data_IF_006525228168
#
_entry.id   IF_006525228168
#
_cell.length_a   1.000
_cell.length_b   1.000
_cell.length_c   1.000
_cell.angle_alpha   90.00
_cell.angle_beta   90.00
_cell.angle_gamma   90.00
#
_symmetry.space_group_name_H-M   'P 1'
#
loop_
_entity.id
_entity.type
_entity.pdbx_description
1 polymer ?
#
# COMPACT_ATOMS: atom_id res chain seq x y z
N UNK A 1 18.45 -2.75 -36.26
CA UNK A 1 17.67 -3.78 -35.53
C UNK A 1 15.96 -2.47 -34.92
N UNK A 2 14.68 -3.06 -35.52
CA UNK A 2 13.28 -2.64 -34.75
C UNK A 2 12.66 -3.35 -33.82
N UNK A 3 12.73 -2.53 -32.72
CA UNK A 3 12.41 -3.50 -31.03
C UNK A 3 10.58 -3.12 -31.45
N UNK A 4 9.89 -4.05 -31.34
CA UNK A 4 8.63 -4.48 -31.12
C UNK A 4 7.85 -4.21 -29.82
N UNK A 5 6.87 -3.20 -29.82
CA UNK A 5 6.66 -3.20 -28.23
C UNK A 5 5.69 -4.13 -27.33
N UNK A 6 5.46 -4.22 -26.43
CA UNK A 6 4.60 -5.10 -25.83
C UNK A 6 3.42 -4.58 -25.99
N UNK A 7 2.09 -6.10 -25.71
CA UNK A 7 0.86 -5.91 -26.02
C UNK A 7 0.39 -4.73 -26.03
N UNK A 8 0.21 -4.03 -24.95
CA UNK A 8 -0.81 -2.48 -24.15
C UNK A 8 0.41 -1.74 -24.08
N UNK A 9 1.78 -1.48 -24.55
CA UNK A 9 2.00 -0.29 -24.48
C UNK A 9 1.55 0.80 -24.97
N UNK A 10 1.80 2.31 -24.40
CA UNK A 10 1.10 3.48 -25.58
C UNK A 10 2.14 3.89 -25.16
N UNK A 11 2.65 4.92 -26.00
CA UNK A 11 3.40 6.31 -25.90
C UNK A 11 2.86 7.39 -24.85
N UNK A 12 4.18 7.76 -24.31
CA UNK A 12 3.55 9.04 -23.60
C UNK A 12 3.62 10.34 -24.44
N UNK A 13 2.43 10.82 -24.28
CA UNK A 13 1.77 11.41 -25.20
C UNK A 13 1.47 12.74 -23.66
N UNK A 14 1.92 13.95 -23.88
CA UNK A 14 1.79 15.29 -23.35
C UNK A 14 0.76 15.42 -23.67
N UNK A 15 -0.52 15.82 -23.42
CA UNK A 15 -1.62 16.88 -23.10
C UNK A 15 -1.87 18.47 -23.53
N UNK A 16 -2.44 19.27 -24.23
CA UNK A 16 -2.17 20.40 -24.42
C UNK A 16 -3.55 20.79 -24.03
N UNK A 17 -4.46 20.06 -23.49
CA UNK A 17 -5.98 20.83 -23.18
C UNK A 17 -6.49 19.51 -22.11
N UNK A 18 -7.41 20.23 -20.76
CA UNK A 18 -8.27 19.75 -20.05
C UNK A 18 -9.27 18.76 -20.71
N UNK A 19 -9.70 19.10 -21.60
CA UNK A 19 -10.61 18.13 -22.30
C UNK A 19 -10.00 16.76 -22.93
N UNK A 20 -9.35 17.37 -23.19
CA UNK A 20 -8.42 15.67 -23.57
C UNK A 20 -7.61 14.67 -22.47
N UNK A 21 -6.68 15.56 -21.06
CA UNK A 21 -7.20 14.82 -20.16
C UNK A 21 -7.91 14.17 -19.45
N UNK A 22 -8.91 14.69 -19.31
CA UNK A 22 -10.36 14.67 -18.99
C UNK A 22 -11.06 12.98 -19.14
N UNK A 23 -10.88 13.06 -20.65
CA UNK A 23 -11.34 11.97 -21.68
C UNK A 23 -10.09 10.87 -21.27
N UNK A 24 -8.70 11.13 -21.41
CA UNK A 24 -8.00 9.77 -21.07
C UNK A 24 -8.13 9.56 -19.90
N UNK A 25 -8.41 10.03 -18.95
CA UNK A 25 -8.23 9.82 -17.46
C UNK A 25 -9.98 8.83 -17.53
N UNK A 26 -10.88 8.91 -18.07
CA UNK A 26 -12.03 8.41 -18.41
C UNK A 26 -11.70 7.07 -18.85
N UNK A 27 -10.84 7.28 -20.11
CA UNK A 27 -10.86 5.80 -20.58
C UNK A 27 -9.98 5.18 -19.73
N UNK A 28 -8.72 5.35 -19.30
CA UNK A 28 -8.28 4.61 -18.05
C UNK A 28 -8.67 4.07 -17.39
N UNK A 29 -9.88 4.96 -16.81
CA UNK A 29 -10.66 4.38 -15.55
C UNK A 29 -11.45 3.47 -15.80
N UNK A 30 -12.01 3.58 -16.96
CA UNK A 30 -13.03 2.13 -17.66
C UNK A 30 -12.23 1.04 -18.24
N UNK A 31 -10.23 0.87 -18.51
CA UNK A 31 -9.83 -0.04 -18.46
C UNK A 31 -9.80 -0.44 -17.41
N UNK A 32 -9.56 -0.35 -16.24
CA UNK A 32 -9.18 -0.53 -14.76
C UNK A 32 -10.95 -1.72 -14.36
N UNK A 33 -11.71 -0.91 -15.02
CA UNK A 33 -12.53 -1.67 -14.18
C UNK A 33 -13.09 -2.64 -15.26
N UNK A 34 -13.06 -3.06 -16.57
CA UNK A 34 -12.97 -4.31 -17.40
C UNK A 34 -12.32 -5.20 -16.70
N UNK A 35 -10.51 -4.73 -16.38
CA UNK A 35 -9.91 -5.41 -16.16
C UNK A 35 -9.38 -6.00 -14.94
N UNK A 36 -10.44 -5.39 -14.15
CA UNK A 36 -10.40 -6.04 -12.68
C UNK A 36 -10.72 -7.49 -12.46
N UNK A 37 -11.85 -8.37 -12.98
CA UNK A 37 -12.15 -9.53 -12.88
C UNK A 37 -10.81 -10.86 -13.66
N UNK A 38 -10.56 -9.79 -14.49
CA UNK A 38 -8.95 -10.76 -15.13
C UNK A 38 -7.74 -10.92 -14.53
N UNK A 39 -7.81 -9.83 -13.36
CA UNK A 39 -6.76 -9.24 -12.32
C UNK A 39 -6.66 -10.61 -11.40
N UNK A 40 -8.11 -10.30 -11.08
CA UNK A 40 -8.68 -11.46 -9.57
C UNK A 40 -8.23 -12.70 -10.50
N UNK A 41 -8.17 -13.00 -11.55
CA UNK A 41 -8.30 -14.62 -11.95
C UNK A 41 -6.62 -14.72 -12.30
N UNK A 42 -6.04 -13.94 -12.99
CA UNK A 42 -4.41 -14.16 -13.25
C UNK A 42 -3.89 -14.36 -11.92
N UNK A 43 -4.18 -13.57 -10.58
CA UNK A 43 -3.46 -13.50 -9.38
C UNK A 43 -4.26 -14.57 -8.43
N UNK A 44 -5.26 -15.34 -8.90
CA UNK A 44 -5.74 -16.28 -7.91
C UNK A 44 -6.18 -15.57 -6.81
N UNK A 45 -6.99 -14.37 -6.60
CA UNK A 45 -6.60 -13.95 -5.32
C UNK A 45 -8.61 -13.92 -4.64
N UNK A 46 -8.29 -14.11 -3.13
CA UNK A 46 -9.84 -14.62 -2.34
C UNK A 46 -10.66 -13.29 -2.23
N UNK A 47 -10.32 -12.31 -2.79
CA UNK A 47 -11.20 -11.15 -3.18
C UNK A 47 -12.27 -11.31 -4.06
N UNK A 48 -13.29 -10.32 -4.00
CA UNK A 48 -14.03 -10.09 -4.90
C UNK A 48 -13.32 -9.23 -6.06
N UNK A 49 -13.85 -9.11 -7.23
CA UNK A 49 -13.53 -8.11 -8.00
C UNK A 49 -14.11 -6.89 -8.11
N UNK A 50 -15.52 -7.10 -7.15
CA UNK A 50 -16.03 -5.27 -6.37
C UNK A 50 -15.12 -4.98 -5.45
N UNK A 51 -14.24 -5.71 -4.92
CA UNK A 51 -13.68 -4.90 -3.85
C UNK A 51 -12.31 -4.03 -4.51
N UNK A 52 -12.06 -5.30 -5.36
CA UNK A 52 -11.11 -4.47 -6.26
C UNK A 52 -10.88 -3.24 -6.90
N UNK A 53 -12.49 -3.23 -7.94
CA UNK A 53 -12.56 -1.85 -8.21
C UNK A 53 -13.35 -0.87 -7.12
N UNK A 54 -13.48 -1.11 -5.94
CA UNK A 54 -13.50 -0.20 -4.87
C UNK A 54 -12.13 0.51 -4.50
N UNK A 55 -10.99 -0.32 -4.47
CA UNK A 55 -9.79 0.37 -4.21
C UNK A 55 -9.75 0.82 -5.18
N UNK A 56 -9.62 0.41 -6.92
CA UNK A 56 -9.12 1.07 -8.11
C UNK A 56 -9.98 2.88 -7.90
N UNK A 57 -11.49 2.69 -7.67
CA UNK A 57 -12.14 4.02 -7.32
C UNK A 57 -11.37 4.95 -6.29
N UNK A 58 -10.95 4.27 -5.09
CA UNK A 58 -10.31 5.30 -3.84
C UNK A 58 -9.02 5.88 -4.16
N UNK A 59 -8.54 4.99 -5.08
CA UNK A 59 -7.16 5.64 -5.57
C UNK A 59 -7.22 6.88 -6.54
N UNK A 60 -8.34 6.76 -7.79
CA UNK A 60 -8.52 7.86 -8.57
C UNK A 60 -9.20 9.06 -7.51
N UNK A 61 -9.81 8.57 -6.56
CA UNK A 61 -10.55 9.95 -5.65
C UNK A 61 -9.29 10.59 -5.00
N UNK A 62 -8.73 9.61 -4.80
CA UNK A 62 -7.33 10.60 -4.16
C UNK A 62 -6.35 11.85 -4.57
N UNK A 63 -6.87 11.27 -6.02
CA UNK A 63 -6.45 11.81 -6.93
C UNK A 63 -7.20 13.45 -7.60
N UNK A 64 -8.88 13.39 -7.44
CA UNK A 64 -9.53 13.95 -7.53
C UNK A 64 -9.44 15.29 -7.60
N UNK A 65 -8.56 16.38 -6.31
CA UNK A 65 -8.22 17.73 -6.53
C UNK A 65 -6.65 18.07 -7.06
N UNK A 66 -6.12 17.17 -7.84
CA UNK A 66 -4.84 17.90 -8.77
C UNK A 66 -5.67 18.50 -10.10
N UNK A 67 -4.99 19.69 -9.49
CA UNK A 67 -5.52 20.68 -10.52
C UNK A 67 -4.12 21.13 -11.75
N UNK A 68 -2.94 21.02 -11.52
CA UNK A 68 -2.09 21.18 -12.33
C UNK A 68 -1.92 20.04 -13.54
N UNK A 69 -2.15 20.36 -14.81
CA UNK A 69 -1.98 19.44 -16.03
C UNK A 69 -0.83 18.76 -16.06
N UNK A 70 0.31 18.95 -16.07
CA UNK A 70 1.29 18.09 -16.15
C UNK A 70 1.83 17.01 -15.03
N UNK A 71 1.16 17.48 -13.63
CA UNK A 71 0.95 16.26 -12.74
C UNK A 71 0.05 15.14 -13.21
N UNK A 72 -1.26 15.82 -13.78
CA UNK A 72 -2.10 14.83 -14.20
C UNK A 72 -1.94 14.05 -15.22
N UNK A 73 -0.69 14.47 -16.78
CA UNK A 73 -0.10 13.65 -17.25
C UNK A 73 0.42 12.69 -17.11
N UNK A 74 1.17 12.90 -15.67
CA UNK A 74 2.82 11.97 -14.89
C UNK A 74 1.36 10.71 -14.43
N UNK A 75 0.51 11.24 -13.49
CA UNK A 75 -0.56 9.96 -12.91
C UNK A 75 -0.84 9.17 -13.95
N UNK A 76 -1.49 9.85 -15.18
CA UNK A 76 -2.00 8.88 -16.09
C UNK A 76 -1.24 8.20 -16.67
N UNK A 77 0.25 8.49 -17.05
CA UNK A 77 1.19 7.42 -17.31
C UNK A 77 1.47 6.40 -16.49
N UNK A 78 2.05 6.75 -15.04
CA UNK A 78 2.01 6.17 -14.04
C UNK A 78 0.72 5.00 -14.18
N UNK A 79 -0.10 5.29 -13.83
CA UNK A 79 -1.26 4.52 -14.02
C UNK A 79 -1.30 3.24 -15.06
N UNK A 80 -1.03 3.85 -15.93
CA UNK A 80 -1.24 2.96 -17.16
C UNK A 80 0.05 2.08 -17.30
N UNK A 81 1.48 2.51 -16.48
CA UNK A 81 2.20 1.35 -16.58
C UNK A 81 2.02 0.28 -15.80
N UNK A 82 1.36 0.91 -14.16
CA UNK A 82 0.91 -0.32 -13.49
C UNK A 82 -0.25 -0.82 -13.57
N UNK A 83 -1.14 -1.06 -14.96
CA UNK A 83 -2.13 -1.09 -15.23
C UNK A 83 -1.50 -2.67 -16.04
N UNK A 84 -0.67 -1.97 -17.20
CA UNK A 84 0.40 -3.01 -17.92
C UNK A 84 1.02 -3.64 -17.63
N UNK A 85 1.91 -3.83 -15.96
CA UNK A 85 2.48 -4.63 -15.64
C UNK A 85 1.54 -5.78 -14.80
N UNK A 86 -0.02 -5.15 -13.76
CA UNK A 86 -0.67 -5.95 -13.99
C UNK A 86 -1.20 -7.30 -14.77
N UNK A 87 -1.76 -6.46 -15.69
CA UNK A 87 -2.04 -7.60 -16.81
C UNK A 87 -1.39 -8.58 -17.56
N UNK A 88 0.13 -8.11 -17.62
CA UNK A 88 0.69 -8.69 -18.19
C UNK A 88 1.84 -10.03 -17.13
N UNK A 89 0.98 -9.87 -16.09
CA UNK A 89 1.75 -10.70 -15.18
C UNK A 89 3.13 -10.28 -14.50
N UNK A 90 3.45 -9.05 -15.06
CA UNK A 90 4.81 -8.66 -14.26
C UNK A 90 5.12 -8.41 -13.16
N UNK A 91 3.65 -8.04 -12.52
CA UNK A 91 3.46 -8.04 -10.93
C UNK A 91 3.59 -9.47 -10.30
N UNK A 92 4.06 -9.60 -9.04
CA UNK A 92 3.89 -10.39 -8.02
C UNK A 92 2.54 -9.92 -7.02
N UNK A 93 1.79 -11.19 -6.86
CA UNK A 93 0.63 -11.18 -6.04
C UNK A 93 0.60 -10.24 -4.60
N UNK A 94 1.64 -10.04 -3.80
CA UNK A 94 1.62 -9.15 -2.78
C UNK A 94 1.77 -7.68 -2.95
N UNK A 95 1.98 -7.33 -4.54
CA UNK A 95 2.00 -5.95 -4.66
C UNK A 95 0.59 -5.79 -5.15
N UNK A 96 -0.05 -6.80 -5.82
CA UNK A 96 -1.71 -6.45 -6.04
C UNK A 96 -2.41 -6.32 -4.91
N UNK A 97 -1.98 -7.00 -3.85
CA UNK A 97 -2.52 -7.21 -2.86
C UNK A 97 -2.59 -6.20 -1.29
N UNK A 98 -0.99 -5.47 -1.48
CA UNK A 98 -1.11 -4.75 -1.12
C UNK A 98 -2.01 -3.21 -0.76
N UNK A 99 -2.23 -2.65 -2.26
CA UNK A 99 -2.91 -1.84 -1.92
C UNK A 99 -4.70 -2.35 -1.69
N UNK A 100 -4.74 -3.50 -1.84
CA UNK A 100 -6.20 -3.92 -1.10
C UNK A 100 -6.17 -4.10 0.88
N UNK A 101 -4.91 -4.42 1.05
CA UNK A 101 -4.89 -4.36 2.80
C UNK A 101 -4.67 -2.77 3.22
N UNK A 102 -3.86 -2.10 1.94
CA UNK A 102 -3.12 -0.57 2.89
C UNK A 102 -5.10 0.52 2.97
N UNK A 103 -6.36 0.12 1.90
CA UNK A 103 -7.65 0.67 2.22
C UNK A 103 -7.93 0.63 3.37
N UNK A 104 -7.92 0.12 4.56
CA UNK A 104 -8.00 0.06 6.02
C UNK A 104 -7.16 1.80 5.97
N UNK A 105 -8.35 2.33 6.26
CA UNK A 105 -8.01 3.52 6.78
C UNK A 105 -7.34 3.31 8.17
N UNK A 106 -6.58 3.88 8.62
CA UNK A 106 -6.39 3.83 9.85
C UNK A 106 -6.89 4.64 11.21
N UNK A 107 -7.77 4.03 12.08
CA UNK A 107 -8.73 4.88 12.25
C UNK A 107 -8.12 6.29 12.99
N UNK A 108 -8.30 7.74 12.82
CA UNK A 108 -8.04 8.77 13.09
C UNK A 108 -7.68 8.23 14.49
N UNK A 109 -6.68 8.10 15.20
CA UNK A 109 -6.08 8.06 16.99
C UNK A 109 -6.17 9.88 17.19
N UNK A 110 -7.01 10.12 18.32
CA UNK A 110 -6.90 10.88 19.05
C UNK A 110 -5.51 11.61 19.94
N UNK A 111 -4.88 13.05 19.78
CA UNK A 111 -3.65 12.53 20.30
C UNK A 111 -3.40 12.00 22.02
N UNK A 112 -4.34 11.89 22.96
CA UNK A 112 -4.30 10.97 23.69
C UNK A 112 -4.74 9.72 23.59
N UNK A 113 -4.87 9.02 23.07
CA UNK A 113 -4.67 7.65 22.13
C UNK A 113 -2.94 7.70 21.75
N UNK A 114 -2.65 8.14 20.53
CA UNK A 114 -1.31 8.37 20.08
C UNK A 114 -0.73 8.25 21.91
N UNK A 115 -0.72 9.38 22.12
CA UNK A 115 0.24 9.38 23.07
C UNK A 115 0.45 8.20 24.28
N UNK A 116 -0.70 7.76 24.65
CA UNK A 116 -0.77 6.27 25.90
C UNK A 116 -0.38 5.03 25.28
N UNK A 117 -0.38 5.07 23.71
CA UNK A 117 0.47 3.87 23.03
C UNK A 117 1.69 4.42 22.98
N UNK A 118 2.35 5.16 23.52
CA UNK A 118 3.38 5.36 23.56
C UNK A 118 4.42 5.72 22.19
N UNK A 119 3.69 6.57 21.27
CA UNK A 119 3.85 6.75 20.33
C UNK A 119 4.45 8.49 20.33
N UNK A 120 4.25 9.38 21.59
CA UNK A 120 4.74 10.62 21.89
C UNK A 120 5.06 10.17 22.83
N UNK A 121 6.78 10.13 22.97
CA UNK A 121 7.96 9.98 23.90
C UNK A 121 8.33 12.01 24.29
N UNK A 122 7.36 12.28 25.16
CA UNK A 122 7.58 13.74 25.50
C UNK A 122 9.46 13.85 26.07
N UNK A 123 9.96 13.84 25.40
CA UNK A 123 11.58 14.09 26.14
C UNK A 123 11.34 15.28 27.13
N UNK A 124 11.32 15.07 27.98
CA UNK A 124 11.52 16.11 29.54
C UNK A 124 13.27 16.40 29.21
N UNK A 125 12.76 18.12 28.62
CA UNK A 125 13.84 19.07 28.85
C UNK A 125 14.40 18.77 29.92
N UNK A 126 15.75 18.40 30.10
CA UNK A 126 16.65 18.90 31.44
C UNK A 126 15.90 18.58 32.83
N UNK A 127 16.35 17.73 33.86
CA UNK A 127 17.71 18.23 34.43
C UNK A 127 18.71 16.60 35.07
N UNK A 128 20.21 17.39 34.59
CA UNK A 128 21.11 16.12 34.89
C UNK A 128 21.34 15.71 36.32
N UNK A 129 22.25 14.51 36.16
CA UNK A 129 22.68 14.01 37.29
C UNK A 129 21.54 12.75 38.17
N UNK A 130 22.16 11.56 37.98
CA UNK A 130 22.22 10.82 38.76
C UNK A 130 23.17 9.03 38.21
N UNK A 131 24.34 9.49 37.72
CA UNK A 131 25.46 8.37 37.43
C UNK A 131 25.61 7.47 38.56
N UNK A 132 25.60 6.51 38.60
CA UNK A 132 26.79 5.29 39.50
C UNK A 132 25.68 4.02 40.12
N UNK A 133 25.74 3.13 39.77
CA UNK A 133 26.31 1.79 39.83
C UNK A 133 25.62 0.78 41.44
N UNK A 134 25.51 -0.52 41.29
CA UNK A 134 25.86 -1.77 41.34
C UNK A 134 24.94 -3.02 41.22
N UNK A 135 26.00 -3.41 40.82
CA UNK A 135 25.53 -5.23 40.55
C UNK A 135 24.54 -5.93 41.51
N UNK A 136 23.64 -6.67 41.06
CA UNK A 136 23.13 -7.90 40.89
C UNK A 136 22.19 -8.25 42.10
N UNK A 137 21.71 -9.49 42.72
CA UNK A 137 21.05 -10.43 42.38
C UNK A 137 19.49 -11.29 42.41
N UNK A 138 19.46 -11.91 41.83
CA UNK A 138 18.60 -12.97 41.89
C UNK A 138 17.17 -13.19 42.80
N UNK A 139 15.99 -13.61 42.31
CA UNK A 139 14.94 -14.43 43.06
C UNK A 139 13.79 -14.54 42.49
N UNK A 140 13.34 -15.75 42.00
CA UNK A 140 12.03 -16.57 42.55
C UNK A 140 10.60 -15.98 42.20
N UNK A 141 9.76 -17.02 41.12
CA UNK A 141 9.99 -18.42 41.20
C UNK A 141 8.73 -18.85 39.80
N UNK A 142 8.52 -20.03 39.59
CA UNK A 142 8.08 -20.67 39.26
C UNK A 142 8.14 -22.15 38.54
N UNK A 143 7.86 -23.07 39.36
CA UNK A 143 7.47 -24.24 39.64
C UNK A 143 6.97 -24.83 38.49
N UNK A 144 7.28 -25.68 37.32
CA UNK A 144 7.25 -26.57 37.01
C UNK A 144 8.55 -27.90 36.39
N UNK A 145 8.52 -28.34 37.13
CA UNK A 145 9.17 -29.68 37.50
C UNK A 145 8.57 -31.04 37.94
N UNK A 146 7.91 -32.04 37.24
CA UNK A 146 8.28 -33.18 35.96
C UNK A 146 7.06 -33.76 36.41
N UNK A 147 7.60 -35.17 35.28
CA UNK A 147 8.75 -35.68 34.87
C UNK A 147 8.67 -36.16 33.27
N UNK A 148 9.88 -36.14 32.95
CA UNK A 148 10.46 -37.17 31.84
C UNK A 148 10.15 -38.44 31.94
N UNK A 149 9.99 -39.62 31.26
CA UNK A 149 10.37 -40.17 30.17
C UNK A 149 9.78 -41.56 29.65
N UNK A 150 10.14 -42.62 29.00
CA UNK A 150 11.25 -42.58 28.29
C UNK A 150 11.08 -43.01 26.48
N UNK A 151 11.63 -43.48 25.48
CA UNK A 151 11.75 -43.88 24.46
C UNK A 151 10.44 -45.55 24.02
N UNK A 152 10.02 -45.21 23.06
CA UNK A 152 9.75 -46.55 21.80
C UNK A 152 9.90 -45.70 20.31
#
# INVERSE_FOLDING_TARGET
>A
MTTIPTRLARAATSSTSSVHQRKRVLDLYREWMRGAPEICTLYSLDVPPSAVRAVIRHRFEKNRYVSDAKLIDILIHKSRQDYQEAVNFWKQEPHVLGPLLSNRDRPHRTFMQKFLEGGLSVIPALSPHHVMTHSDPVGRDEDTVLPASPNV
#
